data_IF_554767442120
#
_entry.id   IF_554767442120
#
_cell.length_a   1.000
_cell.length_b   1.000
_cell.length_c   1.000
_cell.angle_alpha   90.00
_cell.angle_beta   90.00
_cell.angle_gamma   90.00
#
_symmetry.space_group_name_H-M   'P 1'
#
loop_
_entity.id
_entity.type
_entity.pdbx_description
1 polymer ?
#
# COMPACT_ATOMS: atom_id res chain seq x y z
N UNK A 1 10.55 32.32 42.83
CA UNK A 1 10.34 32.84 42.05
C UNK A 1 11.04 32.52 41.06
N UNK A 2 12.44 31.94 41.54
CA UNK A 2 13.17 31.54 40.26
C UNK A 2 12.56 30.42 39.09
N UNK A 3 12.07 29.15 39.96
CA UNK A 3 11.59 28.23 39.55
C UNK A 3 10.16 28.22 38.61
N UNK A 4 9.33 29.60 38.75
CA UNK A 4 8.18 29.79 38.13
C UNK A 4 8.73 30.27 36.69
N UNK A 5 10.02 31.24 36.53
CA UNK A 5 10.32 31.85 35.65
C UNK A 5 11.24 30.65 34.72
N UNK A 6 11.34 29.16 35.25
CA UNK A 6 12.58 28.52 34.27
C UNK A 6 11.38 27.75 33.28
N UNK A 7 9.86 27.18 34.63
CA UNK A 7 8.55 26.76 34.06
C UNK A 7 8.46 27.58 32.70
N UNK A 8 8.07 29.07 32.53
CA UNK A 8 7.74 29.43 31.70
C UNK A 8 8.52 30.01 30.16
N UNK A 9 9.90 29.74 30.88
CA UNK A 9 10.91 29.80 29.70
C UNK A 9 11.02 28.88 28.82
N UNK A 10 10.63 27.25 29.21
CA UNK A 10 10.46 25.78 29.10
C UNK A 10 9.73 25.80 27.63
N UNK A 11 8.61 26.72 28.84
CA UNK A 11 7.27 26.54 28.09
C UNK A 11 7.00 27.44 26.46
N UNK A 12 7.54 27.95 26.80
CA UNK A 12 7.94 29.80 25.84
C UNK A 12 8.76 28.85 24.30
N UNK A 13 10.28 27.84 24.96
CA UNK A 13 10.84 27.20 23.98
C UNK A 13 10.23 26.06 23.31
N UNK A 14 9.63 25.58 23.93
CA UNK A 14 8.83 24.66 23.44
C UNK A 14 7.49 24.81 21.92
N UNK A 15 7.10 26.47 22.79
CA UNK A 15 6.13 26.82 21.58
C UNK A 15 6.86 28.01 20.37
N UNK A 16 7.88 28.42 20.47
CA UNK A 16 9.00 28.67 18.81
C UNK A 16 9.23 27.47 17.70
N UNK A 17 9.07 26.27 17.88
CA UNK A 17 9.27 25.65 16.75
C UNK A 17 7.71 26.04 15.57
N UNK A 18 6.72 25.89 16.31
CA UNK A 18 5.50 26.59 15.66
C UNK A 18 5.58 27.80 15.04
N UNK A 19 6.03 28.73 15.40
CA UNK A 19 5.92 29.73 14.41
C UNK A 19 6.65 30.12 12.90
N UNK A 20 8.14 28.95 13.12
CA UNK A 20 8.89 28.83 12.28
C UNK A 20 8.47 28.40 10.54
N UNK A 21 6.99 27.99 10.42
CA UNK A 21 6.67 27.22 9.30
C UNK A 21 5.85 27.84 8.43
N UNK A 22 6.10 29.43 8.62
CA UNK A 22 5.75 30.12 7.37
C UNK A 22 6.32 29.90 5.96
N UNK A 23 6.91 28.71 5.74
CA UNK A 23 7.00 28.23 4.33
C UNK A 23 6.25 28.79 3.18
N UNK A 24 5.97 29.14 1.81
CA UNK A 24 5.05 29.05 0.99
C UNK A 24 4.25 27.68 0.53
N UNK A 25 3.22 28.12 1.08
CA UNK A 25 2.12 26.93 0.88
C UNK A 25 2.27 26.25 -0.47
N UNK A 26 2.88 25.08 -0.64
CA UNK A 26 3.52 24.19 -1.72
C UNK A 26 2.23 23.96 -2.61
N UNK A 27 2.37 24.31 -3.73
CA UNK A 27 1.51 24.12 -4.81
C UNK A 27 0.32 23.39 -4.71
N UNK A 28 -0.98 22.52 -4.37
CA UNK A 28 -1.52 21.93 -3.86
C UNK A 28 -1.19 20.91 -4.58
N UNK A 29 -0.46 19.77 -4.14
CA UNK A 29 -0.35 17.96 -5.22
C UNK A 29 -1.94 17.73 -5.83
N UNK A 30 -2.56 17.46 -6.66
CA UNK A 30 -3.60 16.54 -6.89
C UNK A 30 -3.77 15.70 -5.95
N UNK A 31 -4.64 15.52 -5.41
CA UNK A 31 -5.16 14.73 -4.17
C UNK A 31 -5.97 13.66 -4.74
N UNK A 32 -4.55 12.71 -4.71
CA UNK A 32 -5.26 11.30 -5.33
C UNK A 32 -6.27 10.38 -4.57
N UNK A 33 -7.50 10.33 -5.13
CA UNK A 33 -8.62 9.45 -4.58
C UNK A 33 -8.11 8.40 -3.72
N UNK A 34 -8.62 7.74 -2.75
CA UNK A 34 -8.10 6.73 -2.42
C UNK A 34 -9.65 5.68 -1.90
N UNK A 35 -9.73 4.59 -1.69
CA UNK A 35 -10.71 3.89 -1.48
C UNK A 35 -10.29 3.18 0.34
N UNK A 36 -10.77 3.62 1.07
CA UNK A 36 -10.16 3.50 2.63
C UNK A 36 -11.33 2.38 3.30
N UNK A 37 -10.51 1.28 3.54
CA UNK A 37 -11.48 0.14 4.09
C UNK A 37 -11.96 0.11 5.61
N UNK A 38 -12.70 -0.61 6.57
CA UNK A 38 -12.73 -0.73 7.12
C UNK A 38 -11.58 -1.99 8.27
N UNK A 39 -11.14 -2.74 7.19
CA UNK A 39 -10.02 -3.61 7.27
C UNK A 39 -8.40 -2.99 7.08
N UNK A 40 -8.36 -1.97 7.93
CA UNK A 40 -7.31 -1.11 7.75
C UNK A 40 -6.06 -0.68 6.35
N UNK A 41 -6.77 -1.10 5.63
CA UNK A 41 -5.74 -1.15 4.08
C UNK A 41 -6.72 0.16 3.15
N UNK A 42 -5.72 0.71 2.17
CA UNK A 42 -6.18 1.82 1.62
C UNK A 42 -5.48 1.44 0.57
N UNK A 43 -6.55 1.76 -0.69
CA UNK A 43 -5.78 1.25 -1.90
C UNK A 43 -6.21 3.03 -3.21
N UNK A 44 -5.80 3.52 -3.67
CA UNK A 44 -5.60 4.58 -4.46
C UNK A 44 -6.53 3.95 -5.61
N UNK A 45 -7.66 5.10 -6.19
CA UNK A 45 -8.86 4.83 -7.01
C UNK A 45 -7.46 5.05 -8.63
N UNK A 46 -7.46 4.09 -9.36
CA UNK A 46 -6.64 4.44 -10.49
C UNK A 46 -7.16 5.40 -11.58
N UNK A 47 -6.78 5.79 -12.22
CA UNK A 47 -7.49 7.16 -13.39
C UNK A 47 -8.11 6.74 -13.99
N UNK A 48 -9.13 7.24 -14.48
CA UNK A 48 -10.13 6.43 -15.16
C UNK A 48 -11.01 5.72 -14.57
N UNK A 49 -10.53 4.90 -13.48
CA UNK A 49 -11.30 3.84 -13.15
C UNK A 49 -12.59 4.35 -12.23
N UNK A 50 -13.57 3.46 -11.97
CA UNK A 50 -14.55 3.66 -10.49
C UNK A 50 -14.78 2.69 -9.62
N UNK A 51 -14.53 3.03 -8.58
CA UNK A 51 -14.69 2.12 -7.41
C UNK A 51 -16.47 2.28 -7.32
N UNK A 52 -16.89 0.41 -7.32
CA UNK A 52 -18.43 0.37 -7.13
C UNK A 52 -18.85 -0.55 -6.29
N UNK A 53 -17.64 -1.00 -5.44
CA UNK A 53 -18.13 -2.12 -4.31
C UNK A 53 -18.57 -0.99 -3.35
N UNK A 54 -19.64 -1.41 -2.62
CA UNK A 54 -20.42 -0.79 -1.69
C UNK A 54 -20.41 -1.47 0.01
N UNK A 55 -19.05 -2.46 -0.11
CA UNK A 55 -18.53 -3.50 0.90
C UNK A 55 -17.67 -2.45 1.95
N UNK A 56 -17.42 -2.36 3.16
CA UNK A 56 -16.45 -1.69 3.52
C UNK A 56 -15.22 -2.65 3.59
N UNK A 57 -14.61 -3.68 3.17
CA UNK A 57 -14.03 -4.76 3.07
C UNK A 57 -13.34 -4.85 1.74
N UNK A 58 -13.85 -4.14 0.66
CA UNK A 58 -13.90 -4.86 -0.40
C UNK A 58 -13.63 -3.58 -1.35
N UNK A 59 -12.40 -3.11 -1.78
CA UNK A 59 -12.11 -2.37 -2.92
C UNK A 59 -12.42 -3.26 -4.19
N UNK A 60 -13.30 -2.56 -5.28
CA UNK A 60 -13.60 -3.01 -6.22
C UNK A 60 -13.46 -2.17 -7.68
N UNK A 61 -12.69 -2.27 -8.56
CA UNK A 61 -12.33 -1.02 -9.83
C UNK A 61 -12.76 -1.39 -11.19
N UNK A 62 -13.87 -0.75 -11.83
CA UNK A 62 -13.91 -0.75 -12.69
C UNK A 62 -13.27 0.10 -14.21
N UNK A 63 -12.91 -0.18 -15.07
CA UNK A 63 -12.79 1.09 -16.15
C UNK A 63 -14.02 0.44 -17.53
N UNK A 64 -14.70 1.94 -18.03
CA UNK A 64 -15.26 1.57 -18.56
C UNK A 64 -15.10 1.01 -20.21
N UNK A 65 -13.39 1.24 -20.89
CA UNK A 65 -13.28 0.49 -21.45
C UNK A 65 -11.92 -0.49 -21.90
N UNK A 66 -12.05 -1.27 -20.41
CA UNK A 66 -10.99 -2.30 -20.64
C UNK A 66 -12.40 -3.59 -20.23
N UNK A 67 -12.30 -4.52 -20.22
CA UNK A 67 -13.21 -5.36 -19.79
C UNK A 67 -12.37 -6.24 -18.55
N UNK A 68 -11.79 -5.47 -17.80
CA UNK A 68 -11.29 -5.79 -16.46
C UNK A 68 -11.77 -5.04 -15.05
N UNK A 69 -11.01 -6.36 -14.09
CA UNK A 69 -11.24 -5.10 -12.78
C UNK A 69 -10.12 -5.53 -11.89
N UNK A 70 -10.10 -4.40 -10.77
CA UNK A 70 -9.38 -4.38 -9.66
C UNK A 70 -9.87 -4.84 -8.55
N UNK A 71 -9.46 -5.39 -7.68
CA UNK A 71 -10.02 -6.11 -6.40
C UNK A 71 -8.72 -5.77 -5.65
N UNK A 72 -9.25 -5.35 -4.35
CA UNK A 72 -8.47 -5.63 -3.05
C UNK A 72 -9.10 -5.92 -1.78
N UNK A 73 -8.87 -6.87 -1.36
CA UNK A 73 -9.36 -7.23 0.33
C UNK A 73 -8.86 -7.68 1.38
N UNK A 74 -9.05 -7.98 2.42
CA UNK A 74 -8.04 -8.57 3.33
C UNK A 74 -8.77 -9.71 3.90
N UNK A 75 -8.06 -11.00 4.24
CA UNK A 75 -8.19 -12.03 4.46
C UNK A 75 -7.73 -12.77 5.18
N UNK A 76 -8.33 -13.88 6.61
CA UNK A 76 -7.83 -14.09 7.24
C UNK A 76 -7.39 -16.15 7.20
N UNK A 77 -6.59 -16.20 6.65
CA UNK A 77 -6.20 -17.43 5.97
C UNK A 77 -4.78 -17.61 7.22
N UNK A 78 -4.04 -19.53 6.99
CA UNK A 78 -3.14 -19.85 7.50
C UNK A 78 -1.74 -19.94 6.39
N UNK A 79 -2.25 -19.68 5.30
CA UNK A 79 -1.06 -19.76 4.00
C UNK A 79 -1.60 -18.91 3.08
N UNK A 80 -0.69 -18.14 2.51
CA UNK A 80 -0.93 -17.65 0.88
C UNK A 80 -2.10 -18.10 0.14
N UNK A 81 -2.21 -19.81 -0.37
CA UNK A 81 -3.10 -20.21 -1.10
C UNK A 81 -4.57 -20.71 -0.48
N UNK A 82 -4.61 -20.54 1.08
CA UNK A 82 -5.89 -20.27 1.77
C UNK A 82 -6.39 -18.90 1.72
N UNK A 83 -5.52 -17.96 1.54
CA UNK A 83 -5.76 -16.22 1.09
C UNK A 83 -6.39 -16.09 0.16
N UNK A 84 -5.82 -16.73 -1.44
CA UNK A 84 -6.13 -16.61 -2.32
C UNK A 84 -7.59 -17.58 -2.69
N UNK A 85 -7.96 -18.51 -2.46
CA UNK A 85 -9.01 -19.80 -2.10
C UNK A 85 -10.32 -18.96 -1.85
N UNK A 86 -9.85 -18.03 -0.85
CA UNK A 86 -11.02 -17.36 0.16
C UNK A 86 -11.57 -16.50 -0.74
N UNK A 87 -10.48 -15.63 -1.47
CA UNK A 87 -10.49 -14.71 -2.14
C UNK A 87 -11.45 -14.42 -3.34
N UNK A 88 -10.97 -15.60 -3.62
CA UNK A 88 -11.88 -16.19 -5.63
C UNK A 88 -12.83 -16.56 -5.25
N UNK A 89 -13.29 -17.69 -3.59
CA UNK A 89 -14.28 -17.86 -3.15
C UNK A 89 -15.19 -16.22 -2.92
N UNK A 90 -15.20 -15.57 -2.04
CA UNK A 90 -15.42 -14.65 -2.14
C UNK A 90 -16.18 -13.53 -3.57
N UNK A 91 -14.99 -13.48 -4.41
CA UNK A 91 -14.85 -12.37 -5.03
C UNK A 91 -15.14 -13.19 -6.98
N UNK A 92 -15.01 -13.97 -7.32
CA UNK A 92 -15.67 -15.02 -8.47
C UNK A 92 -15.60 -16.54 -8.28
N UNK A 93 -16.97 -16.95 -7.52
CA UNK A 93 -17.26 -18.16 -7.38
C UNK A 93 -17.86 -18.56 -8.64
N UNK A 94 -17.49 -20.22 -8.72
CA UNK A 94 -17.45 -20.87 -9.97
C UNK A 94 -16.62 -20.59 -10.83
N UNK A 95 -15.76 -19.97 -10.94
CA UNK A 95 -14.87 -19.55 -11.91
C UNK A 95 -13.10 -21.07 -11.89
N UNK A 96 -13.72 -21.95 -13.02
CA UNK A 96 -12.68 -22.75 -13.12
C UNK A 96 -11.37 -22.27 -13.55
N UNK A 97 -9.85 -22.24 -12.61
CA UNK A 97 -8.79 -21.33 -12.74
C UNK A 97 -7.70 -22.18 -13.22
N UNK A 98 -6.39 -22.10 -13.60
CA UNK A 98 -5.37 -23.16 -13.46
C UNK A 98 -4.60 -22.42 -13.32
N UNK A 99 -3.56 -22.60 -12.59
CA UNK A 99 -2.23 -21.61 -11.90
C UNK A 99 -1.12 -22.52 -12.79
N UNK A 100 -1.02 -20.49 -13.21
CA UNK A 100 0.05 -21.25 -14.51
C UNK A 100 1.83 -20.32 -13.47
N UNK A 101 1.65 -19.44 -13.00
CA UNK A 101 3.09 -19.50 -12.12
C UNK A 101 2.49 -18.41 -11.33
N UNK A 102 3.46 -18.78 -9.99
CA UNK A 102 3.44 -18.38 -8.50
C UNK A 102 5.07 -17.73 -8.56
N UNK A 103 5.22 -16.99 -7.54
CA UNK A 103 6.58 -16.49 -7.44
C UNK A 103 6.51 -15.00 -5.57
N UNK A 104 7.70 -15.09 -5.62
CA UNK A 104 7.77 -13.90 -4.30
C UNK A 104 8.30 -12.82 -5.05
N UNK A 105 8.15 -11.50 -4.54
CA UNK A 105 8.91 -10.07 -4.91
C UNK A 105 8.99 -9.17 -3.35
N UNK A 106 9.92 -8.73 -3.07
CA UNK A 106 10.04 -7.63 -2.45
C UNK A 106 9.94 -6.38 -2.77
N UNK A 107 8.78 -5.29 -2.73
CA UNK A 107 8.49 -4.62 -2.47
C UNK A 107 8.28 -3.87 -1.45
N UNK A 108 8.90 -2.74 -1.08
CA UNK A 108 9.36 -1.87 0.27
C UNK A 108 10.22 -2.30 1.60
N UNK A 109 10.69 -3.62 1.05
CA UNK A 109 11.40 -4.56 2.35
C UNK A 109 10.11 -5.40 2.90
N UNK A 110 9.02 -5.44 2.28
CA UNK A 110 7.81 -6.20 2.51
C UNK A 110 7.76 -7.51 1.21
N UNK A 111 7.56 -8.88 1.75
CA UNK A 111 7.13 -9.93 0.72
C UNK A 111 5.45 -9.55 0.40
N UNK A 112 5.60 -9.59 -1.17
CA UNK A 112 4.38 -10.08 -1.98
C UNK A 112 4.68 -11.43 -2.58
N UNK A 113 4.01 -12.05 -2.85
CA UNK A 113 3.21 -13.18 -3.42
C UNK A 113 2.75 -13.11 -4.46
N UNK A 114 3.01 -13.50 -5.93
CA UNK A 114 2.45 -13.21 -6.64
C UNK A 114 1.77 -14.15 -7.34
N UNK A 115 0.87 -14.72 -8.47
CA UNK A 115 0.65 -15.57 -8.96
C UNK A 115 -0.18 -15.21 -9.55
N UNK A 116 -0.64 -16.22 -10.99
CA UNK A 116 -1.45 -15.80 -12.42
C UNK A 116 -2.02 -17.49 -12.38
N UNK A 117 -3.34 -16.68 -13.04
CA UNK A 117 -4.30 -17.95 -13.30
C UNK A 117 -4.71 -17.67 -14.35
N UNK A 118 -4.99 -18.85 -15.54
CA UNK A 118 -5.63 -18.71 -16.70
C UNK A 118 -7.04 -19.03 -16.35
N UNK A 119 -8.15 -18.50 -16.75
CA UNK A 119 -9.45 -18.80 -16.73
C UNK A 119 -9.72 -19.40 -17.72
N UNK A 120 -10.35 -21.23 -17.18
CA UNK A 120 -11.01 -21.91 -18.40
C UNK A 120 -12.62 -21.21 -18.85
N UNK A 121 -11.94 -21.25 -20.22
CA UNK A 121 -13.26 -20.29 -21.56
C UNK A 121 -12.43 -19.35 -21.48
N UNK A 122 -11.76 -18.71 -21.42
CA UNK A 122 -10.88 -17.02 -21.72
C UNK A 122 -10.82 -16.14 -20.13
N UNK A 123 -9.82 -15.37 -20.64
CA UNK A 123 -9.73 -14.56 -19.35
C UNK A 123 -8.22 -14.89 -18.67
N UNK A 124 -8.05 -14.19 -17.70
CA UNK A 124 -6.63 -14.41 -16.78
C UNK A 124 -6.99 -13.45 -15.15
N UNK A 125 -6.05 -14.13 -14.26
CA UNK A 125 -5.93 -13.55 -13.01
C UNK A 125 -4.48 -13.37 -12.74
N UNK A 126 -3.98 -11.90 -12.32
CA UNK A 126 -2.79 -11.50 -11.75
C UNK A 126 -3.43 -11.24 -10.26
N UNK A 127 -2.91 -11.97 -9.08
CA UNK A 127 -2.76 -11.81 -7.86
C UNK A 127 -1.69 -11.33 -7.35
N UNK A 128 -1.52 -10.48 -6.51
CA UNK A 128 -0.72 -9.76 -5.16
C UNK A 128 -1.15 -10.16 -3.91
N UNK A 129 -0.44 -10.72 -2.81
CA UNK A 129 -0.37 -10.84 -1.58
C UNK A 129 0.46 -11.16 -1.00
N UNK A 130 0.14 -9.86 0.61
CA UNK A 130 0.92 -9.48 1.33
C UNK A 130 0.48 -10.05 2.44
N UNK A 131 1.17 -10.87 3.33
CA UNK A 131 1.18 -11.47 4.69
C UNK A 131 1.29 -9.70 5.84
N UNK A 132 0.43 -9.64 6.64
CA UNK A 132 1.13 -8.55 7.95
C UNK A 132 0.56 -9.04 8.81
N UNK A 133 1.04 -9.66 9.78
CA UNK A 133 0.98 -10.35 11.08
C UNK A 133 0.42 -11.34 11.08
N UNK A 134 -1.22 -11.61 11.05
CA UNK A 134 -2.23 -12.73 10.40
C UNK A 134 -3.16 -12.59 9.53
N UNK A 135 -2.94 -11.77 8.76
CA UNK A 135 -4.00 -11.05 7.67
C UNK A 135 -3.37 -10.62 6.47
N UNK A 136 -4.19 -11.82 5.64
CA UNK A 136 -3.39 -11.63 4.20
C UNK A 136 -4.22 -10.64 2.86
N UNK A 137 -3.68 -9.83 2.50
CA UNK A 137 -3.85 -8.59 2.25
C UNK A 137 -3.81 -8.94 0.56
N UNK A 138 -5.17 -9.08 -0.37
CA UNK A 138 -4.87 -9.57 -1.80
C UNK A 138 -5.20 -8.41 -2.51
N UNK A 139 -4.27 -8.17 -3.49
CA UNK A 139 -4.89 -7.38 -4.58
C UNK A 139 -4.96 -8.40 -6.26
N UNK A 140 -5.72 -8.21 -6.73
CA UNK A 140 -5.93 -8.70 -7.38
C UNK A 140 -6.80 -7.99 -9.18
N UNK A 141 -5.89 -8.28 -9.87
CA UNK A 141 -6.35 -7.65 -11.70
C UNK A 141 -6.88 -9.05 -12.25
N UNK A 142 -8.58 -9.00 -12.83
CA UNK A 142 -9.58 -9.86 -13.60
C UNK A 142 -9.43 -9.39 -14.36
N UNK A 143 -8.70 -10.12 -15.58
CA UNK A 143 -9.25 -9.87 -16.89
C UNK A 143 -10.18 -10.92 -17.61
N UNK A 144 -10.94 -10.10 -18.01
CA UNK A 144 -12.53 -11.04 -18.38
C UNK A 144 -12.95 -11.23 -20.08
N UNK A 145 -12.02 -10.09 -20.95
CA UNK A 145 -11.90 -10.56 -21.92
C UNK A 145 -11.61 -12.39 -22.58
N UNK A 146 -11.54 -12.69 -23.04
CA UNK A 146 -11.41 -14.14 -23.86
C UNK A 146 -10.31 -13.70 -24.58
N UNK A 147 -10.39 -12.80 -25.14
CA UNK A 147 -9.63 -13.30 -26.63
C UNK A 147 -8.40 -12.04 -26.79
N UNK A 148 -7.82 -11.78 -25.27
CA UNK A 148 -6.91 -11.27 -24.90
C UNK A 148 -6.14 -11.94 -23.39
N UNK A 149 -4.99 -12.43 -23.44
CA UNK A 149 -3.79 -12.38 -22.52
C UNK A 149 -3.44 -11.76 -22.32
N UNK A 150 -3.44 -11.28 -20.89
CA UNK A 150 -3.18 -9.91 -20.20
C UNK A 150 -2.63 -10.35 -18.92
N UNK A 151 -1.11 -10.63 -18.65
CA UNK A 151 -0.69 -11.02 -17.61
C UNK A 151 0.15 -9.91 -16.70
N UNK A 152 0.68 -9.46 -15.49
CA UNK A 152 1.03 -9.01 -14.99
C UNK A 152 1.84 -9.23 -13.72
N UNK A 153 3.29 -8.83 -14.05
CA UNK A 153 4.18 -9.70 -13.33
C UNK A 153 5.27 -8.30 -12.76
N UNK A 154 5.75 -9.08 -11.59
CA UNK A 154 7.33 -8.33 -11.35
C UNK A 154 7.85 -9.59 -10.71
N UNK A 155 9.72 -9.28 -11.15
CA UNK A 155 10.66 -10.28 -11.14
C UNK A 155 11.70 -9.27 -10.23
N UNK A 156 12.74 -10.25 -9.81
CA UNK A 156 14.04 -9.53 -9.39
C UNK A 156 14.75 -9.55 -10.36
N UNK A 157 15.44 -8.31 -10.46
CA UNK A 157 16.29 -7.82 -11.91
C UNK A 157 17.29 -8.69 -11.42
N UNK A 158 17.88 -9.02 -11.84
CA UNK A 158 19.11 -10.38 -11.68
C UNK A 158 20.44 -8.97 -12.67
N UNK A 159 21.18 -8.83 -11.66
CA UNK A 159 22.03 -7.64 -12.14
C UNK A 159 21.45 -6.66 -12.48
N UNK A 160 20.31 -5.83 -12.17
CA UNK A 160 20.19 -5.35 -13.17
C UNK A 160 20.12 -5.19 -14.70
N UNK A 161 19.91 -6.10 -15.00
CA UNK A 161 19.33 -6.40 -16.51
C UNK A 161 18.21 -6.63 -16.70
N UNK A 162 17.53 -5.94 -16.83
CA UNK A 162 16.29 -5.27 -18.14
C UNK A 162 16.06 -6.98 -19.09
N UNK A 163 17.17 -7.12 -19.64
CA UNK A 163 16.77 -7.82 -21.09
C UNK A 163 16.13 -9.10 -20.45
N UNK A 164 17.42 -9.82 -19.36
CA UNK A 164 17.17 -10.96 -18.92
C UNK A 164 16.35 -10.87 -18.09
N UNK A 165 15.61 -9.82 -17.42
CA UNK A 165 14.47 -10.08 -17.14
C UNK A 165 13.51 -10.34 -17.42
N UNK A 166 13.36 -9.94 -18.54
CA UNK A 166 12.02 -9.85 -19.35
C UNK A 166 12.03 -11.44 -20.25
N UNK A 167 13.36 -12.22 -20.21
CA UNK A 167 13.49 -13.46 -21.68
C UNK A 167 12.92 -14.45 -20.37
N UNK A 168 13.71 -14.41 -18.83
CA UNK A 168 13.39 -14.95 -17.85
C UNK A 168 11.62 -14.76 -17.79
N UNK A 169 10.49 -13.97 -17.43
CA UNK A 169 9.54 -13.74 -17.51
C UNK A 169 8.87 -14.68 -18.93
N UNK A 170 9.52 -14.36 -19.90
CA UNK A 170 9.10 -14.51 -21.33
C UNK A 170 8.88 -16.18 -21.36
N UNK A 171 10.59 -16.70 -20.80
CA UNK A 171 10.55 -18.29 -20.68
C UNK A 171 9.75 -18.93 -19.68
N UNK A 172 9.20 -18.46 -18.53
CA UNK A 172 8.45 -18.99 -17.64
C UNK A 172 6.81 -19.18 -18.40
N UNK A 173 6.51 -18.26 -19.50
CA UNK A 173 5.21 -18.12 -19.70
C UNK A 173 5.08 -18.95 -21.48
N UNK A 174 5.94 -19.01 -21.82
CA UNK A 174 6.13 -19.72 -23.07
C UNK A 174 6.86 -20.35 -23.35
N UNK A 175 7.58 -21.34 -21.99
CA UNK A 175 8.33 -22.44 -22.40
C UNK A 175 8.55 -23.00 -24.09
N UNK A 176 10.23 -23.01 -24.33
CA UNK A 176 10.37 -23.80 -25.34
C UNK A 176 10.26 -22.62 -26.79
N UNK A 177 9.64 -21.52 -26.31
CA UNK A 177 10.05 -20.44 -27.11
C UNK A 177 10.84 -19.16 -27.10
N UNK A 178 12.12 -19.09 -28.04
CA UNK A 178 12.80 -18.25 -28.11
C UNK A 178 12.52 -16.99 -29.02
N UNK A 179 12.09 -16.26 -28.03
CA UNK A 179 11.02 -14.77 -28.36
C UNK A 179 12.40 -13.76 -28.79
N UNK A 180 12.85 -12.97 -29.89
CA UNK A 180 13.43 -11.51 -29.67
C UNK A 180 12.37 -10.46 -30.08
N UNK A 181 12.67 -9.44 -29.57
CA UNK A 181 12.05 -8.23 -29.88
C UNK A 181 12.01 -8.24 -31.24
N UNK A 182 11.00 -7.61 -32.00
CA UNK A 182 11.04 -7.65 -33.17
C UNK A 182 11.04 -5.66 -33.14
N UNK A 183 10.40 -5.36 -32.23
CA UNK A 183 10.41 -3.54 -31.85
C UNK A 183 10.69 -2.81 -30.36
N UNK A 184 11.06 -2.56 -30.00
CA UNK A 184 11.18 -1.94 -28.78
C UNK A 184 11.51 -0.44 -28.39
N UNK A 185 10.94 0.44 -27.54
CA UNK A 185 10.64 1.54 -27.56
C UNK A 185 10.05 1.91 -26.40
N UNK A 186 11.19 3.19 -26.06
CA UNK A 186 10.88 4.11 -25.03
C UNK A 186 9.35 4.62 -24.86
N UNK A 187 8.22 4.25 -24.25
CA UNK A 187 6.95 4.95 -24.22
C UNK A 187 6.75 5.62 -22.57
N UNK A 188 6.66 6.79 -22.35
CA UNK A 188 6.16 7.87 -21.30
C UNK A 188 4.37 7.59 -20.63
N UNK A 189 4.46 7.43 -19.70
CA UNK A 189 3.32 6.80 -18.94
C UNK A 189 3.65 7.82 -17.78
N UNK A 190 1.90 7.91 -16.86
CA UNK A 190 1.54 8.28 -16.05
C UNK A 190 2.35 8.25 -14.58
N UNK A 191 2.89 6.72 -14.92
CA UNK A 191 3.96 6.30 -13.82
C UNK A 191 4.97 6.06 -14.33
N UNK A 192 5.68 6.73 -15.01
CA UNK A 192 7.61 7.01 -15.35
C UNK A 192 7.27 6.33 -16.82
N UNK A 193 8.40 6.08 -16.74
CA UNK A 193 9.63 5.75 -18.37
C UNK A 193 9.30 4.26 -18.58
N UNK A 194 8.62 3.69 -19.53
CA UNK A 194 8.84 2.18 -19.52
C UNK A 194 9.18 2.21 -21.35
N UNK A 195 9.72 0.63 -20.89
CA UNK A 195 9.74 0.23 -22.35
C UNK A 195 8.99 -0.74 -23.38
N UNK A 196 8.23 -0.62 -24.32
CA UNK A 196 7.28 -1.31 -24.86
C UNK A 196 7.92 -2.60 -26.20
N UNK A 197 8.46 -3.36 -25.53
CA UNK A 197 8.64 -4.51 -26.76
C UNK A 197 7.09 -5.32 -27.17
N UNK A 198 7.53 -5.45 -28.73
CA UNK A 198 6.18 -6.36 -29.69
C UNK A 198 7.70 -7.35 -30.31
N UNK A 199 6.89 -8.74 -29.71
CA UNK A 199 7.09 -10.14 -30.14
C UNK A 199 6.53 -10.93 -30.90
N UNK A 200 6.82 -11.61 -31.68
CA UNK A 200 5.96 -12.35 -32.79
C UNK A 200 5.65 -14.19 -32.53
N UNK A 201 4.73 -14.46 -31.49
CA UNK A 201 4.62 -15.98 -30.75
C UNK A 201 4.87 -17.05 -32.82
N UNK A 202 5.23 -18.07 -32.52
CA UNK A 202 5.12 -19.12 -33.07
C UNK A 202 4.21 -19.63 -33.91
N UNK A 203 2.63 -19.35 -33.47
CA UNK A 203 1.17 -19.23 -34.03
C UNK A 203 0.77 -17.96 -35.22
N UNK A 204 1.92 -16.85 -34.93
CA UNK A 204 1.67 -15.89 -35.82
C UNK A 204 0.66 -14.54 -34.93
N UNK A 205 0.25 -14.82 -33.53
CA UNK A 205 -0.14 -13.51 -33.15
C UNK A 205 1.01 -12.81 -32.22
N UNK A 206 0.59 -11.46 -31.96
CA UNK A 206 1.41 -10.46 -31.43
C UNK A 206 1.40 -10.43 -30.40
N UNK A 207 2.56 -10.70 -29.27
CA UNK A 207 2.88 -10.46 -28.27
C UNK A 207 3.82 -8.99 -27.98
N UNK A 208 2.71 -8.27 -27.16
CA UNK A 208 3.14 -7.03 -26.48
C UNK A 208 3.57 -6.79 -25.03
N UNK A 209 4.60 -6.42 -24.65
CA UNK A 209 4.73 -6.01 -23.36
C UNK A 209 5.31 -4.79 -23.30
N UNK A 210 4.91 -3.87 -22.03
CA UNK A 210 5.71 -3.14 -21.00
C UNK A 210 6.44 -3.54 -19.74
N UNK A 211 7.80 -2.83 -20.05
CA UNK A 211 8.48 -3.15 -18.53
C UNK A 211 9.19 -1.74 -17.99
N UNK A 212 9.69 -1.90 -16.84
CA UNK A 212 10.21 -0.90 -16.08
C UNK A 212 10.55 -1.64 -15.32
N UNK A 213 12.43 -1.32 -15.24
CA UNK A 213 13.39 -1.38 -14.05
C UNK A 213 12.80 -0.63 -12.29
N UNK A 214 12.82 -0.41 -11.61
CA UNK A 214 12.51 0.15 -10.07
C UNK A 214 13.15 -0.34 -9.14
N UNK A 215 14.64 -0.13 -8.83
CA UNK A 215 14.97 -0.53 -7.48
C UNK A 215 15.70 -1.68 -8.18
N UNK A 216 15.44 -2.60 -7.53
CA UNK A 216 15.87 -4.03 -8.19
C UNK A 216 15.06 -5.30 -8.46
N UNK A 217 13.65 -4.66 -8.88
CA UNK A 217 12.65 -5.14 -9.59
C UNK A 217 12.18 -4.46 -10.67
N UNK A 218 11.97 -5.56 -11.71
CA UNK A 218 11.30 -5.20 -12.95
C UNK A 218 10.41 -6.04 -13.33
N UNK A 219 9.60 -4.91 -13.48
CA UNK A 219 7.59 -5.06 -13.24
C UNK A 219 7.45 -5.07 -14.69
N UNK A 220 6.58 -6.11 -15.45
CA UNK A 220 5.71 -6.68 -16.69
C UNK A 220 4.80 -6.73 -16.78
N UNK A 221 4.21 -5.62 -17.61
CA UNK A 221 2.83 -6.10 -18.17
C UNK A 221 3.20 -7.26 -19.62
N UNK A 222 2.86 -7.85 -20.02
CA UNK A 222 2.39 -8.44 -21.26
C UNK A 222 0.92 -8.85 -21.78
N UNK A 223 0.73 -8.50 -22.65
CA UNK A 223 -0.56 -8.46 -23.73
C UNK A 223 -0.49 -9.38 -24.76
N UNK A 224 -1.11 -10.65 -24.73
CA UNK A 224 -1.48 -11.07 -26.41
C UNK A 224 -2.20 -10.63 -26.71
N UNK A 225 -1.78 -10.05 -27.99
CA UNK A 225 -3.31 -9.02 -28.47
C UNK A 225 -2.78 -7.97 -29.68
N UNK A 226 -3.69 -7.10 -29.59
CA UNK A 226 -3.24 -5.76 -30.09
C UNK A 226 -2.12 -4.79 -30.01
N UNK A 227 -2.19 -4.72 -28.29
CA UNK A 227 -1.27 -4.10 -27.43
C UNK A 227 -2.01 -2.50 -26.99
N UNK A 228 -3.69 -2.42 -27.04
CA UNK A 228 -4.57 -1.33 -26.98
C UNK A 228 -4.71 -1.23 -25.18
N UNK A 229 -4.98 -2.13 -24.74
CA UNK A 229 -5.16 -2.37 -23.52
C UNK A 229 -4.01 -2.13 -22.26
N UNK A 230 -2.72 -2.18 -23.13
CA UNK A 230 -1.46 -2.53 -21.92
C UNK A 230 -1.43 -0.82 -21.27
N UNK A 231 -1.70 -0.11 -21.78
CA UNK A 231 -0.89 1.67 -21.31
C UNK A 231 -2.21 1.62 -20.09
N UNK A 232 -3.63 2.00 -20.17
CA UNK A 232 -4.90 1.58 -19.37
C UNK A 232 -4.61 1.08 -18.17
N UNK A 233 -4.15 -0.72 -18.46
CA UNK A 233 -3.85 -1.58 -17.49
C UNK A 233 -3.04 -1.48 -16.67
N UNK A 234 -1.49 -1.17 -17.22
CA UNK A 234 -0.26 -1.39 -16.31
C UNK A 234 -0.53 0.57 -16.22
N UNK A 235 -1.28 0.92 -15.99
CA UNK A 235 -1.10 2.81 -15.16
C UNK A 235 -2.26 2.05 -14.14
N UNK A 236 -2.82 1.73 -14.39
CA UNK A 236 -4.53 1.13 -13.17
C UNK A 236 -3.20 0.20 -11.78
N UNK A 237 -3.45 -0.90 -12.10
CA UNK A 237 -2.18 -2.03 -11.13
C UNK A 237 -1.43 -1.29 -11.01
N UNK A 238 -0.72 -0.94 -11.38
CA UNK A 238 0.39 -0.21 -10.81
C UNK A 238 0.67 0.56 -9.75
N UNK A 239 -0.20 1.70 -9.81
CA UNK A 239 -0.94 2.49 -9.80
C UNK A 239 -1.73 2.21 -8.02
N UNK A 240 -2.85 1.33 -7.76
CA UNK A 240 -2.77 0.47 -7.41
C UNK A 240 -2.29 -0.47 -5.79
N UNK A 241 -1.17 -1.12 -6.56
CA UNK A 241 -0.34 -1.84 -6.21
C UNK A 241 0.75 -1.03 -5.57
N UNK A 242 1.36 -0.13 -6.07
CA UNK A 242 2.73 0.91 -5.23
C UNK A 242 1.83 1.84 -4.41
N UNK A 243 0.55 2.04 -4.64
CA UNK A 243 -0.23 2.92 -3.46
C UNK A 243 -0.86 2.21 -2.43
N UNK A 244 -0.76 0.80 -2.55
CA UNK A 244 -1.26 0.10 -1.39
C UNK A 244 -0.75 0.53 -0.27
N UNK A 245 -1.26 0.47 0.86
CA UNK A 245 -1.10 0.32 2.36
C UNK A 245 -1.82 0.29 2.98
N UNK A 246 -1.02 -0.60 4.19
CA UNK A 246 -1.90 -1.43 5.26
C UNK A 246 -1.65 0.15 6.18
N UNK A 247 -2.82 0.95 6.90
CA UNK A 247 -2.79 1.77 8.13
C UNK A 247 -2.65 0.95 9.62
N UNK A 248 -1.36 1.14 10.05
CA UNK A 248 -0.92 0.65 11.20
C UNK A 248 -1.94 0.85 11.93
N UNK A 249 -2.87 -0.38 13.00
CA UNK A 249 -3.36 -0.67 14.27
C UNK A 249 -2.29 0.19 15.01
N UNK A 250 -2.86 1.87 15.31
CA UNK A 250 -2.33 2.20 16.67
C UNK A 250 -2.93 2.18 17.29
N UNK A 251 -4.18 1.78 18.32
CA UNK A 251 -4.74 1.86 19.30
C UNK A 251 -4.26 1.93 20.46
N UNK A 252 -3.47 0.62 20.56
CA UNK A 252 -2.18 0.11 21.45
C UNK A 252 -1.60 1.80 22.03
N UNK A 253 -0.91 1.89 20.57
CA UNK A 253 0.13 2.99 20.93
C UNK A 253 -0.91 4.69 21.77
N UNK A 254 -1.89 4.80 20.78
CA UNK A 254 -3.29 6.07 21.44
C UNK A 254 -3.51 5.93 22.64
N UNK A 255 -3.76 4.59 23.21
CA UNK A 255 -3.76 4.02 24.85
C UNK A 255 -2.81 4.25 25.49
N UNK A 256 -1.66 3.55 25.36
CA UNK A 256 -0.71 4.03 25.86
C UNK A 256 -0.10 5.39 26.30
N UNK A 257 0.16 6.18 25.08
CA UNK A 257 -0.15 7.57 25.34
C UNK A 257 -1.34 8.40 26.35
N UNK A 258 -2.57 7.92 25.86
CA UNK A 258 -3.49 8.47 27.11
C UNK A 258 -3.36 7.84 28.67
N UNK A 259 -2.80 6.82 28.66
CA UNK A 259 -2.33 6.21 29.88
C UNK A 259 -1.65 7.26 31.01
N UNK A 260 -0.32 7.30 29.92
CA UNK A 260 1.02 8.13 30.52
C UNK A 260 0.42 9.89 30.66
N UNK A 261 -0.30 10.36 29.56
CA UNK A 261 -0.68 11.79 30.18
C UNK A 261 -1.57 11.79 31.19
N UNK A 262 -2.72 10.88 31.54
CA UNK A 262 -3.56 10.45 32.89
C UNK A 262 -2.95 10.79 33.97
N UNK A 263 -1.70 9.86 33.79
CA UNK A 263 -0.50 9.73 34.88
C UNK A 263 0.39 10.59 35.39
N UNK A 264 0.49 11.64 34.37
CA UNK A 264 1.06 12.63 34.76
C UNK A 264 0.07 13.75 34.99
N UNK A 265 -1.04 14.10 34.90
CA UNK A 265 -2.06 14.72 35.11
C UNK A 265 -2.82 15.00 36.43
N UNK A 266 -2.57 13.30 36.77
CA UNK A 266 -2.96 12.67 38.30
C UNK A 266 -1.59 13.02 39.01
N UNK A 267 -0.24 12.82 38.74
CA UNK A 267 1.30 13.36 39.33
C UNK A 267 0.84 14.78 40.11
N UNK A 268 0.57 15.53 38.85
CA UNK A 268 0.16 17.04 39.19
C UNK A 268 -0.57 17.57 39.91
N UNK A 269 -1.64 16.74 39.69
CA UNK A 269 -2.80 17.18 41.10
C UNK A 269 -2.89 16.84 42.31
N UNK A 270 -1.77 15.26 42.73
CA UNK A 270 -1.33 14.97 44.16
C UNK A 270 -0.16 15.89 44.57
N UNK A 271 0.77 16.39 43.27
CA UNK A 271 1.71 17.29 43.69
C UNK A 271 1.07 18.92 44.26
N UNK A 272 -0.45 19.32 43.33
CA UNK A 272 -0.78 20.27 44.44
C UNK A 272 -1.43 20.39 45.87
N UNK A 273 -1.78 18.94 45.88
CA UNK A 273 -2.49 18.53 47.41
C UNK A 273 -1.79 18.44 48.42
N UNK A 274 -0.27 18.08 47.76
CA UNK A 274 0.93 17.68 49.01
C UNK A 274 1.47 19.49 49.47
N UNK A 275 1.46 20.26 48.19
CA UNK A 275 1.81 21.38 48.54
C UNK A 275 0.52 22.19 49.39
N UNK A 276 -0.23 22.09 49.08
CA UNK A 276 -1.85 22.77 49.54
C UNK A 276 -1.80 22.75 51.24
N UNK A 277 -1.35 21.23 51.77
CA UNK A 277 -1.42 20.22 52.81
C UNK A 277 0.07 21.46 54.12
N UNK A 278 0.97 21.44 52.73
CA UNK A 278 2.29 22.13 53.75
C UNK A 278 1.88 23.53 53.62
N UNK A 279 1.39 24.40 52.67
CA UNK A 279 1.06 25.76 52.77
C UNK A 279 0.59 25.97 54.49
N UNK A 280 -0.68 24.64 54.60
CA UNK A 280 -1.12 25.26 55.94
C UNK A 280 -0.67 24.63 57.26
N UNK A 281 0.37 24.12 57.05
CA UNK A 281 1.29 23.71 58.30
C UNK A 281 1.90 24.49 58.38
N UNK A 282 2.54 25.59 57.33
CA UNK A 282 3.61 26.51 57.99
C UNK A 282 2.82 27.97 58.20
N UNK A 283 1.49 28.11 57.49
CA UNK A 283 0.67 28.82 58.60
C UNK A 283 0.42 28.75 59.87
N UNK A 284 0.49 27.18 59.93
CA UNK A 284 -0.75 27.49 61.82
C UNK A 284 1.21 27.41 62.34
N UNK A 285 2.37 27.11 61.98
CA UNK A 285 3.30 27.13 62.31
C UNK A 285 3.68 28.90 62.78
N UNK A 286 3.59 29.63 61.72
CA UNK A 286 3.83 31.31 61.36
C UNK A 286 2.68 31.44 62.75
N UNK A 287 1.44 31.20 62.87
CA UNK A 287 0.16 31.26 63.72
C UNK A 287 0.76 31.25 64.90
N UNK A 288 1.43 30.23 65.52
CA UNK A 288 1.99 30.26 66.74
C UNK A 288 3.18 30.74 67.29
N UNK A 289 4.19 31.02 66.22
CA UNK A 289 5.47 31.32 66.55
C UNK A 289 4.85 33.35 66.87
N UNK A 290 3.57 33.91 65.86
CA UNK A 290 3.16 34.86 66.85
C UNK A 290 2.31 35.13 67.81
N UNK A 291 2.43 33.79 68.79
CA UNK A 291 1.44 34.01 69.81
C UNK A 291 2.82 33.73 70.50
N UNK A 292 3.99 33.17 70.48
CA UNK A 292 5.02 32.71 71.42
C UNK A 292 5.87 33.75 71.43
N UNK A 293 5.68 35.22 71.37
CA UNK A 293 6.35 36.23 70.99
C UNK A 293 5.56 37.46 71.99
N UNK A 294 4.30 36.93 72.49
CA UNK A 294 3.92 37.97 73.56
C UNK A 294 3.69 37.24 74.48
#
# INVERSE_FOLDING_TARGET
>A
MKTRLIIYFLLLVMTTPVIAQDAPEPTQLPVIPYYSSSQNFNVPIPPGWRQISTEAGLAEFIHPDVDGAIYALAVQAEDVQSALNAAFEQLIPELEIEQRLTGVITLDGLDWYKSLYDIVGGGNITAFVQQRDSTYYVLLYLNRNPEIDLYMLAIEAENNNEQVSIEEVLSQLYPGVDLEPITSNEVELSNGTWIRSTYQLPDGEALHTLHQVRFDTTYVVIERGDGETLDTVNKALFTALFGFFVTPDNDEYLLLGIVVAAGLVIGLILSMVVRYRNLQKDERLIQQLKQDVH
#
